data_IF_685725634399
#
_entry.id   IF_685725634399
#
_cell.length_a   1.000
_cell.length_b   1.000
_cell.length_c   1.000
_cell.angle_alpha   90.00
_cell.angle_beta   90.00
_cell.angle_gamma   90.00
#
_symmetry.space_group_name_H-M   'P 1'
#
loop_
_entity.id
_entity.type
_entity.pdbx_description
1 polymer ?
#
# COMPACT_ATOMS: atom_id res chain seq x y z
N UNK A 1 -16.70 9.61 -21.57
CA UNK A 1 -17.37 10.15 -20.15
C UNK A 1 -16.86 9.80 -18.60
N UNK A 2 -15.78 9.69 -17.90
CA UNK A 2 -15.98 9.03 -16.69
C UNK A 2 -17.09 9.48 -16.00
N UNK A 3 -17.65 8.66 -15.10
CA UNK A 3 -18.78 8.94 -14.04
C UNK A 3 -17.47 9.54 -12.71
N UNK A 4 -18.28 9.65 -11.90
CA UNK A 4 -17.44 9.98 -10.97
C UNK A 4 -18.10 8.66 -9.88
N UNK A 5 -16.71 8.26 -9.44
CA UNK A 5 -16.71 7.24 -8.00
C UNK A 5 -17.60 7.44 -7.27
N UNK A 6 -18.88 6.33 -6.62
CA UNK A 6 -19.49 6.74 -5.44
C UNK A 6 -18.90 6.16 -4.46
N UNK A 7 -19.40 6.39 -3.36
CA UNK A 7 -18.73 5.88 -1.79
C UNK A 7 -18.45 4.22 -1.94
N UNK A 8 -20.06 3.39 -2.59
CA UNK A 8 -19.86 2.74 -2.01
C UNK A 8 -18.48 1.72 -3.17
N UNK A 9 -18.53 2.33 -4.35
CA UNK A 9 -17.36 1.64 -5.24
C UNK A 9 -16.13 1.97 -4.67
N UNK A 10 -15.73 3.24 -4.13
CA UNK A 10 -15.02 3.21 -3.45
C UNK A 10 -14.45 2.53 -2.42
N UNK A 11 -15.57 1.93 -1.59
CA UNK A 11 -15.16 1.22 -0.52
C UNK A 11 -15.07 -0.16 -0.92
N UNK A 12 -15.53 -0.36 -1.73
CA UNK A 12 -15.48 -2.01 -2.72
C UNK A 12 -14.08 -2.11 -3.36
N UNK A 13 -13.40 -0.89 -3.13
CA UNK A 13 -11.99 -1.27 -3.81
C UNK A 13 -10.81 -0.78 -3.01
N UNK A 14 -11.33 -0.02 -1.66
CA UNK A 14 -10.19 0.23 -1.04
C UNK A 14 -9.03 -0.78 0.03
N UNK A 15 -9.32 -2.03 -0.01
CA UNK A 15 -8.18 -3.36 -0.07
C UNK A 15 -7.58 -3.54 -1.85
N UNK A 16 -7.96 -3.38 -2.54
CA UNK A 16 -7.19 -3.37 -3.92
C UNK A 16 -6.45 -1.96 -3.79
N UNK A 17 -7.23 -1.09 -3.22
CA UNK A 17 -6.00 0.25 -3.45
C UNK A 17 -4.81 -0.08 -2.06
N UNK A 18 -5.35 -0.66 -1.14
CA UNK A 18 -4.29 -0.53 -0.44
C UNK A 18 -3.25 -1.62 -0.27
N UNK A 19 -3.55 -2.69 -1.18
CA UNK A 19 -2.72 -3.83 -1.94
C UNK A 19 -1.98 -3.04 -3.18
N UNK A 20 -2.70 -2.34 -4.00
CA UNK A 20 -1.80 -1.52 -5.32
C UNK A 20 -2.07 -2.87 -6.56
N UNK A 21 -3.10 -3.35 -6.12
CA UNK A 21 -3.59 -4.15 -7.51
C UNK A 21 -4.81 -3.38 -8.55
N UNK A 22 -4.98 -1.83 -7.98
CA UNK A 22 -5.87 -1.20 -9.07
C UNK A 22 -5.19 -0.91 -10.43
N UNK A 23 -5.61 -1.04 -11.57
CA UNK A 23 -5.00 -0.03 -12.66
C UNK A 23 -4.71 1.47 -12.26
N UNK A 24 -3.85 1.79 -12.76
CA UNK A 24 -3.93 3.59 -13.15
C UNK A 24 -5.16 4.49 -12.85
N UNK A 25 -6.03 4.12 -14.24
CA UNK A 25 -7.29 4.88 -13.91
C UNK A 25 -8.18 4.84 -12.61
N UNK A 26 -8.03 3.24 -12.03
CA UNK A 26 -8.69 3.14 -11.29
C UNK A 26 -8.71 3.70 -9.94
N UNK A 27 -6.96 3.56 -9.65
CA UNK A 27 -6.54 4.38 -8.63
C UNK A 27 -7.11 5.71 -8.34
N UNK A 28 -7.27 6.31 -9.67
CA UNK A 28 -7.14 7.62 -10.04
C UNK A 28 -8.34 8.39 -9.30
N UNK A 29 -9.57 7.20 -9.83
CA UNK A 29 -10.74 7.41 -9.55
C UNK A 29 -11.07 8.17 -7.98
N UNK A 30 -10.20 6.18 -7.34
CA UNK A 30 -10.37 6.36 -6.02
C UNK A 30 -9.83 7.49 -5.28
N UNK A 31 -8.52 7.80 -6.05
CA UNK A 31 -7.95 9.22 -5.03
C UNK A 31 -8.66 10.31 -5.01
N UNK A 32 -8.81 10.41 -6.21
CA UNK A 32 -10.01 11.37 -6.52
C UNK A 32 -11.55 11.78 -5.26
N UNK A 33 -11.91 10.79 -5.51
CA UNK A 33 -12.65 10.74 -4.35
C UNK A 33 -12.33 10.87 -2.77
N UNK A 34 -11.24 10.03 -2.42
CA UNK A 34 -10.45 10.16 -1.45
C UNK A 34 -10.60 11.83 -0.54
N UNK A 35 -10.21 12.45 -2.15
CA UNK A 35 -9.92 13.82 -1.38
C UNK A 35 -10.96 14.51 -1.37
N UNK A 36 -12.06 14.38 -1.76
CA UNK A 36 -13.39 15.08 -1.67
C UNK A 36 -14.62 14.59 -0.84
N UNK A 37 -14.47 12.62 -0.15
CA UNK A 37 -14.97 12.81 0.95
C UNK A 37 -14.24 12.36 1.91
N UNK A 38 -14.29 13.09 3.20
CA UNK A 38 -14.01 13.11 4.38
C UNK A 38 -14.66 11.53 5.19
N UNK A 39 -15.68 11.09 5.01
CA UNK A 39 -15.90 9.84 5.34
C UNK A 39 -15.16 8.65 4.95
N UNK A 40 -14.99 8.64 3.24
CA UNK A 40 -14.35 7.55 2.82
C UNK A 40 -12.97 7.74 2.86
N UNK A 41 -12.51 8.91 3.50
CA UNK A 41 -10.80 9.01 3.68
C UNK A 41 -10.58 9.00 5.33
N UNK A 42 -11.53 8.62 6.22
CA UNK A 42 -11.20 8.13 7.44
C UNK A 42 -11.40 6.98 7.44
N UNK A 43 -12.59 6.03 6.97
CA UNK A 43 -12.44 4.99 6.76
C UNK A 43 -11.30 4.08 6.20
N UNK A 44 -11.00 4.75 4.81
CA UNK A 44 -9.59 4.27 4.26
C UNK A 44 -8.54 4.17 5.68
N UNK A 45 -8.11 5.35 6.56
CA UNK A 45 -7.54 5.78 7.57
C UNK A 45 -7.20 4.49 8.25
N UNK A 46 -8.71 3.97 8.63
CA UNK A 46 -8.66 2.94 10.08
C UNK A 46 -8.44 2.10 8.93
N UNK A 47 -8.51 1.78 7.92
CA UNK A 47 -8.29 0.20 7.25
C UNK A 47 -6.62 0.08 7.18
N UNK A 48 -6.09 1.21 6.73
CA UNK A 48 -4.64 1.21 6.28
C UNK A 48 -3.86 1.23 7.34
N UNK A 49 -4.17 1.65 8.51
CA UNK A 49 -3.73 1.63 10.11
C UNK A 49 -3.80 0.41 11.10
N UNK A 50 -4.75 -0.31 10.36
CA UNK A 50 -5.55 -1.89 10.91
C UNK A 50 -4.37 -2.92 10.12
N UNK A 51 -3.91 -2.66 8.79
CA UNK A 51 -3.04 -3.29 7.55
C UNK A 51 -1.87 -2.88 8.54
N UNK A 52 -1.28 -2.01 8.72
CA UNK A 52 0.30 -1.66 9.39
C UNK A 52 0.01 -2.20 10.63
N UNK A 53 -0.78 -2.26 11.51
CA UNK A 53 -0.36 -2.86 12.64
C UNK A 53 -0.38 -4.35 12.40
N UNK A 54 -0.75 -4.93 11.60
CA UNK A 54 -0.83 -6.73 11.66
C UNK A 54 0.33 -6.83 10.95
N UNK A 55 1.06 -5.97 9.50
CA UNK A 55 2.10 -5.90 8.94
C UNK A 55 3.48 -5.95 9.95
N UNK A 56 3.13 -4.87 10.99
CA UNK A 56 4.48 -4.71 11.72
C UNK A 56 4.44 -6.44 12.60
N UNK A 57 3.33 -6.30 13.16
CA UNK A 57 3.55 -7.73 14.10
C UNK A 57 4.10 -8.82 13.61
N UNK A 58 3.38 -8.78 12.03
CA UNK A 58 4.24 -10.35 11.47
C UNK A 58 5.02 -9.99 10.66
N UNK A 59 5.85 -9.01 10.87
CA UNK A 59 7.39 -8.29 10.43
C UNK A 59 8.44 -9.04 11.90
N UNK A 60 7.67 -8.77 12.86
CA UNK A 60 8.03 -8.73 14.08
C UNK A 60 8.62 -10.48 14.33
N UNK A 61 7.23 -10.83 14.24
CA UNK A 61 7.42 -12.03 14.26
C UNK A 61 8.13 -13.56 12.97
N UNK A 62 8.35 -12.58 11.65
CA UNK A 62 9.53 -13.37 10.82
C UNK A 62 10.67 -12.69 10.21
N UNK A 63 10.65 -12.33 11.18
CA UNK A 63 12.86 -11.21 11.39
C UNK A 63 13.55 -12.40 10.72
N UNK A 64 14.21 -11.93 9.33
CA UNK A 64 14.77 -12.58 9.02
C UNK A 64 16.01 -12.95 9.18
N UNK A 65 17.10 -14.29 9.28
CA UNK A 65 18.21 -14.33 10.12
C UNK A 65 19.31 -13.23 9.58
N UNK A 66 19.94 -13.32 10.32
CA UNK A 66 20.88 -12.09 10.62
C UNK A 66 21.96 -12.09 9.37
N UNK A 67 22.32 -13.64 9.13
CA UNK A 67 23.48 -14.15 8.03
C UNK A 67 23.07 -13.50 6.67
N UNK A 68 21.13 -13.66 6.48
CA UNK A 68 20.89 -13.46 5.44
C UNK A 68 21.20 -12.02 5.12
N UNK A 69 20.29 -11.09 5.70
CA UNK A 69 20.68 -9.48 5.82
C UNK A 69 21.79 -9.13 5.56
N UNK A 70 22.76 -10.06 6.24
CA UNK A 70 24.24 -9.04 5.70
C UNK A 70 24.84 -9.86 4.70
N UNK A 71 24.35 -10.71 3.92
CA UNK A 71 25.21 -11.12 2.93
C UNK A 71 24.08 -10.53 2.06
N UNK A 72 23.00 -9.89 2.17
CA UNK A 72 22.15 -9.45 0.83
C UNK A 72 22.89 -7.51 1.07
N UNK A 73 23.48 -7.04 2.74
CA UNK A 73 24.37 -5.67 2.15
C UNK A 73 25.40 -5.88 1.99
N UNK A 74 25.95 -7.01 1.07
CA UNK A 74 27.45 -7.25 0.87
C UNK A 74 27.00 -7.12 -0.37
N UNK A 75 26.09 -7.70 -1.08
CA UNK A 75 25.50 -7.86 -2.46
C UNK A 75 25.25 -6.51 -2.70
N UNK A 76 24.46 -5.71 -2.52
CA UNK A 76 24.10 -4.25 -2.63
C UNK A 76 24.85 -3.29 -2.57
N UNK A 77 25.56 -3.28 -1.79
CA UNK A 77 26.76 -2.40 -1.91
C UNK A 77 27.50 -2.67 -3.02
N UNK A 78 27.89 -3.77 -3.62
CA UNK A 78 28.76 -4.20 -4.99
C UNK A 78 27.71 -3.92 -6.03
N UNK A 79 26.55 -4.23 -6.43
CA UNK A 79 25.63 -3.92 -7.16
C UNK A 79 25.49 -2.61 -7.45
N UNK A 80 26.06 -1.03 -6.81
CA UNK A 80 25.96 0.09 -6.66
C UNK A 80 27.57 0.07 -7.36
N UNK A 81 27.83 -0.07 -8.94
CA UNK A 81 28.72 0.11 -9.77
C UNK A 81 28.51 0.92 -10.69
N UNK A 82 29.37 2.16 -11.78
CA UNK A 82 28.51 3.19 -12.09
C UNK A 82 27.97 2.62 -13.61
N UNK A 83 26.53 3.59 -13.82
CA UNK A 83 26.05 3.37 -14.90
C UNK A 83 24.59 3.27 -14.70
#
# INVERSE_FOLDING_TARGET
MAEPMTCAQVFERMSDYLDGELTAPERLAVEAHLKGCEACAATNGELKATVEALRSHLRASNEAPAALKDRLKTLLVGVRGPG
#
